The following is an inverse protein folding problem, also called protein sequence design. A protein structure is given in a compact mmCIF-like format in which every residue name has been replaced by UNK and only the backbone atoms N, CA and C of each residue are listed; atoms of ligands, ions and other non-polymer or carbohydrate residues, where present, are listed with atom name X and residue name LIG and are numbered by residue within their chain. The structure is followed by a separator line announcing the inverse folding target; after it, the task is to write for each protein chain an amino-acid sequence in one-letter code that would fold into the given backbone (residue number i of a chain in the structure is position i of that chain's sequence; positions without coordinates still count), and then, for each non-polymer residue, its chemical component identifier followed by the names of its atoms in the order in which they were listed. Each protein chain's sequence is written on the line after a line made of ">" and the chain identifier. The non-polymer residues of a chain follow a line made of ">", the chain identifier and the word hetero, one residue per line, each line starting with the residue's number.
data_IF_871395993027
#
_entry.id   IF_871395993027
#
_cell.length_a   1.000
_cell.length_b   1.000
_cell.length_c   1.000
_cell.angle_alpha   90.00
_cell.angle_beta   90.00
_cell.angle_gamma   90.00
#
_symmetry.space_group_name_H-M   'P 1'
#
loop_
_entity.id
_entity.type
_entity.pdbx_description
1 polymer ?
#
# COMPACT_ATOMS: atom_id res chain seq x y z
N UNK A 1 -9.28 -20.37 -17.30
CA UNK A 1 -8.04 -20.28 -16.22
C UNK A 1 -8.49 -19.03 -15.87
N UNK A 2 -9.08 -18.59 -14.32
CA UNK A 2 -9.69 -17.22 -14.12
C UNK A 2 -8.41 -16.02 -14.19
N UNK A 3 -8.96 -15.00 -15.40
CA UNK A 3 -8.54 -14.00 -15.78
C UNK A 3 -9.19 -13.45 -14.40
N UNK A 4 -8.81 -12.70 -13.42
CA UNK A 4 -9.05 -11.62 -12.19
C UNK A 4 -8.05 -10.63 -12.14
N UNK A 5 -7.33 -10.20 -13.31
CA UNK A 5 -6.85 -8.62 -13.27
C UNK A 5 -8.12 -7.67 -13.13
N UNK A 6 -8.34 -7.16 -12.04
CA UNK A 6 -9.30 -6.10 -11.74
C UNK A 6 -8.45 -4.60 -11.98
N UNK A 7 -8.56 -4.19 -13.40
CA UNK A 7 -8.27 -2.87 -13.64
C UNK A 7 -9.24 -1.93 -12.83
N UNK A 8 -9.16 -1.55 -11.73
CA UNK A 8 -9.05 -0.64 -10.93
C UNK A 8 -8.49 0.74 -11.55
N UNK A 9 -9.47 1.82 -11.99
CA UNK A 9 -9.28 2.83 -12.29
C UNK A 9 -7.51 4.06 -11.99
N UNK A 10 -7.02 3.61 -12.81
CA UNK A 10 -5.45 4.26 -12.51
C UNK A 10 -5.24 5.25 -11.98
N UNK A 11 -4.57 5.15 -10.88
CA UNK A 11 -4.04 5.94 -9.57
C UNK A 11 -3.61 7.22 -10.66
N UNK A 12 -3.83 8.42 -10.66
CA UNK A 12 -3.15 9.43 -11.71
C UNK A 12 -1.98 9.50 -11.58
N UNK A 13 -0.97 9.54 -13.13
CA UNK A 13 0.35 8.99 -12.88
C UNK A 13 0.97 10.20 -11.57
N UNK A 14 1.81 10.07 -11.31
CA UNK A 14 2.56 10.79 -9.91
C UNK A 14 1.34 11.63 -9.05
N UNK A 15 0.62 10.73 -8.75
CA UNK A 15 -0.46 10.77 -7.15
C UNK A 15 0.30 10.19 -5.82
N UNK A 16 0.08 10.98 -4.96
CA UNK A 16 0.46 10.65 -3.86
C UNK A 16 0.22 9.28 -3.43
N UNK A 17 1.00 8.14 -2.93
CA UNK A 17 0.70 7.53 -2.46
C UNK A 17 0.75 7.23 -0.80
N UNK A 18 0.07 6.38 -0.07
CA UNK A 18 -0.08 6.43 1.13
C UNK A 18 0.02 4.61 1.88
N UNK A 19 0.37 4.31 2.69
CA UNK A 19 0.93 3.47 3.38
C UNK A 19 -0.14 3.31 4.93
N UNK A 20 -1.11 2.49 4.47
CA UNK A 20 -2.56 2.64 5.76
C UNK A 20 -1.53 0.95 6.72
N UNK A 21 -1.87 1.51 8.01
CA UNK A 21 -1.03 0.72 8.86
C UNK A 21 -2.28 0.78 9.88
N UNK A 22 -2.35 -0.31 11.38
CA UNK A 22 -2.26 0.16 12.64
C UNK A 22 -1.52 -0.29 13.57
N UNK A 23 -0.61 0.99 13.73
CA UNK A 23 0.60 1.13 14.84
C UNK A 23 -0.09 0.72 16.41
N UNK A 24 -1.42 0.88 16.65
CA UNK A 24 -1.71 0.41 17.93
C UNK A 24 -2.93 -0.90 17.93
N UNK A 25 -2.61 -1.38 17.19
CA UNK A 25 -2.89 -2.77 16.99
C UNK A 25 -1.97 -3.65 17.74
N UNK A 26 -2.53 -4.68 18.85
CA UNK A 26 -2.02 -5.89 19.52
C UNK A 26 -0.81 -6.31 18.47
N UNK A 27 -0.55 -6.43 17.37
CA UNK A 27 -0.05 -7.31 16.38
C UNK A 27 1.51 -6.49 16.07
N UNK A 28 2.47 -7.14 16.53
CA UNK A 28 3.69 -7.34 16.03
C UNK A 28 4.12 -7.60 14.64
N UNK A 29 3.15 -8.25 14.29
CA UNK A 29 3.40 -8.45 12.81
C UNK A 29 3.33 -7.09 11.92
N UNK A 30 1.88 -6.46 12.04
CA UNK A 30 1.65 -5.42 11.53
C UNK A 30 2.52 -4.04 11.77
N UNK A 31 3.78 -3.53 12.76
CA UNK A 31 4.13 -2.63 12.98
C UNK A 31 5.83 -3.61 12.22
N UNK A 32 5.81 -4.39 12.45
CA UNK A 32 6.97 -5.53 11.71
C UNK A 32 7.20 -4.68 9.99
N UNK A 33 5.56 -5.18 9.53
CA UNK A 33 5.66 -5.41 8.13
C UNK A 33 5.30 -4.10 7.82
N UNK A 34 5.09 -2.99 8.44
CA UNK A 34 5.22 -1.91 8.41
C UNK A 34 6.52 -0.90 7.81
N UNK A 35 7.18 -1.06 9.28
CA UNK A 35 8.79 -0.28 9.23
C UNK A 35 9.46 -1.00 7.82
N UNK A 36 9.19 -2.54 7.36
CA UNK A 36 10.03 -2.48 6.08
C UNK A 36 9.48 -2.63 4.90
N UNK A 37 8.35 -1.98 5.06
CA UNK A 37 7.63 -1.64 3.61
C UNK A 37 8.08 -0.06 3.49
N UNK A 38 7.93 0.79 5.03
CA UNK A 38 8.82 2.35 4.74
C UNK A 38 10.52 2.21 4.09
N UNK A 39 10.97 1.47 4.49
CA UNK A 39 12.24 1.15 4.39
C UNK A 39 12.54 0.58 2.68
N UNK A 40 11.44 -0.16 2.53
CA UNK A 40 11.60 -0.74 1.04
C UNK A 40 11.07 0.27 -0.55
N UNK A 41 10.21 1.14 -0.17
CA UNK A 41 10.01 2.54 -0.36
C UNK A 41 10.58 3.30 -0.27
N UNK A 42 11.59 3.85 0.81
CA UNK A 42 12.57 5.14 1.07
C UNK A 42 13.66 4.44 0.06
N UNK A 43 13.81 3.27 -0.20
CA UNK A 43 15.20 2.81 -0.45
C UNK A 43 15.30 2.97 -2.00
N UNK A 44 14.14 2.90 -2.85
CA UNK A 44 13.52 3.08 -4.18
C UNK A 44 13.41 4.69 -4.38
N UNK A 45 13.50 5.29 -3.29
CA UNK A 45 13.31 6.79 -3.90
C UNK A 45 11.32 7.04 -4.13
N UNK A 46 10.78 6.31 -3.87
CA UNK A 46 9.36 6.44 -4.24
C UNK A 46 9.17 7.25 -2.50
N UNK A 47 8.05 8.15 -3.12
CA UNK A 47 7.55 9.09 -1.83
C UNK A 47 5.93 9.10 -1.35
N UNK A 48 6.07 8.31 -0.06
CA UNK A 48 5.02 8.38 0.67
C UNK A 48 4.50 9.02 1.54
N UNK A 49 3.23 8.74 2.27
CA UNK A 49 2.52 9.56 4.05
C UNK A 49 2.28 8.00 4.50
N UNK A 50 2.34 8.05 5.59
CA UNK A 50 1.86 6.92 6.99
C UNK A 50 1.01 7.56 7.26
N UNK A 51 -0.60 6.70 7.39
CA UNK A 51 -1.35 6.46 7.44
C UNK A 51 -2.19 5.95 8.77
N UNK A 52 -2.22 6.04 10.03
CA UNK A 52 -2.69 5.06 10.81
C UNK A 52 -4.24 5.10 11.40
N UNK A 53 -4.82 4.26 10.82
CA UNK A 53 -6.27 3.53 11.02
C UNK A 53 -7.18 3.47 12.18
N UNK A 54 -5.46 3.24 13.52
CA UNK A 54 -6.26 3.27 14.73
C UNK A 54 -6.31 4.48 15.16
N UNK A 55 -5.47 6.03 14.68
CA UNK A 55 -5.85 7.32 15.11
C UNK A 55 -6.14 8.12 14.19
N UNK A 56 -6.62 7.71 12.88
CA UNK A 56 -7.32 8.54 11.98
C UNK A 56 -8.45 8.22 11.70
N UNK A 57 -9.82 9.19 12.20
CA UNK A 57 -10.95 8.46 11.80
C UNK A 57 -11.35 8.48 10.44
N UNK A 58 -10.99 9.50 9.36
CA UNK A 58 -11.36 9.51 8.45
C UNK A 58 -10.59 8.61 7.25
N UNK A 59 -9.04 7.68 7.74
CA UNK A 59 -8.28 6.95 6.70
C UNK A 59 -8.86 5.62 7.71
N UNK A 60 -9.55 5.22 8.96
CA UNK A 60 -10.09 4.21 9.57
C UNK A 60 -11.84 4.37 8.93
N UNK A 61 -12.31 5.25 7.94
CA UNK A 61 -13.66 5.21 7.49
C UNK A 61 -13.45 4.92 5.94
N UNK A 62 -12.51 5.19 5.34
CA UNK A 62 -11.86 4.69 4.16
C UNK A 62 -11.57 3.61 3.82
N UNK A 63 -10.36 2.67 4.71
CA UNK A 63 -10.25 1.33 5.48
C UNK A 63 -11.71 0.57 5.54
N UNK A 64 -12.58 1.48 5.89
CA UNK A 64 -13.42 -0.18 6.31
C UNK A 64 -14.42 -0.10 5.21
N UNK A 65 -14.80 0.78 4.61
CA UNK A 65 -14.94 0.58 3.45
C UNK A 65 -14.27 0.19 1.99
N UNK A 66 -13.11 0.70 1.70
CA UNK A 66 -12.42 -0.27 0.34
C UNK A 66 -11.74 -1.11 1.27
N UNK A 67 -11.51 -1.46 2.08
CA UNK A 67 -10.19 -2.42 3.10
C UNK A 67 -10.73 -4.11 2.19
N UNK A 68 -11.63 -4.28 1.92
CA UNK A 68 -12.46 -5.23 1.10
C UNK A 68 -11.82 -6.89 1.64
N UNK A 69 -11.23 -7.37 3.45
CA UNK A 69 -10.76 -8.88 4.00
C UNK A 69 -9.17 -8.33 3.48
N UNK A 70 -8.67 -7.45 2.62
CA UNK A 70 -7.14 -7.20 2.96
C UNK A 70 -6.90 -6.93 4.45
N UNK A 71 -5.40 -7.99 4.74
CA UNK A 71 -4.45 -7.10 5.83
C UNK A 71 -3.86 -6.18 6.14
N UNK A 72 -3.78 -5.53 6.83
CA UNK A 72 -2.62 -4.42 7.18
C UNK A 72 -1.31 -4.91 7.32
N UNK A 73 -0.33 -4.13 6.85
CA UNK A 73 -0.20 -2.50 6.21
C UNK A 73 -0.23 -2.69 4.63
N UNK A 74 -0.94 -2.22 3.98
CA UNK A 74 -1.22 -1.85 2.35
C UNK A 74 -0.92 -0.46 1.78
N UNK A 75 -0.62 -0.55 0.70
CA UNK A 75 0.17 0.48 0.08
C UNK A 75 -1.50 0.95 -0.84
N UNK A 76 -1.95 2.46 -0.79
CA UNK A 76 -3.24 2.80 -1.44
C UNK A 76 -2.79 3.92 -2.14
N UNK A 77 -3.46 4.63 -3.21
CA UNK A 77 -3.14 5.59 -3.62
C UNK A 77 -3.95 6.72 -2.99
N UNK A 78 -4.16 7.94 -3.47
CA UNK A 78 -4.65 9.33 -2.96
C UNK A 78 -6.49 9.33 -2.58
N UNK A 79 -6.97 8.24 -3.85
CA UNK A 79 -8.29 8.17 -3.78
C UNK A 79 -8.35 7.38 -2.36
N UNK A 80 -7.12 5.91 -1.54
CA UNK A 80 -7.96 5.36 -0.80
C UNK A 80 -8.07 3.85 -1.60
N UNK A 81 -7.57 3.44 -2.71
CA UNK A 81 -7.95 1.95 -3.76
C UNK A 81 -6.45 1.53 -3.26
N UNK A 82 -6.91 0.20 -2.60
CA UNK A 82 -5.59 -0.87 -2.43
C UNK A 82 -4.83 -0.93 -3.99
N UNK A 83 -3.59 -0.55 -3.37
CA UNK A 83 -2.82 -0.97 -4.83
C UNK A 83 -2.27 -2.43 -4.28
N UNK A 84 -1.28 -2.84 -3.06
CA UNK A 84 -0.90 -3.63 -3.02
C UNK A 84 -0.97 -3.69 -1.32
N UNK A 85 -0.45 -5.42 -1.13
CA UNK A 85 -0.15 -5.60 0.32
C UNK A 85 1.00 -5.77 0.56
N UNK A 86 1.54 -5.54 1.74
CA UNK A 86 3.09 -5.29 2.07
C UNK A 86 3.65 -6.42 1.29
N UNK A 87 3.30 -7.64 1.31
CA UNK A 87 3.90 -9.17 0.70
C UNK A 87 4.24 -8.70 -0.73
N UNK A 88 3.09 -8.35 -1.59
CA UNK A 88 3.50 -8.00 -2.64
C UNK A 88 4.39 -6.51 -3.46
N UNK A 89 4.27 -6.34 -2.29
CA UNK A 89 5.35 -5.47 -2.31
C UNK A 89 6.79 -5.57 -2.23
N UNK A 90 6.75 -6.55 -1.35
CA UNK A 90 8.10 -7.01 -1.02
C UNK A 90 9.04 -8.02 -2.09
N UNK A 91 7.77 -8.70 -2.77
CA UNK A 91 8.21 -9.24 -4.06
C UNK A 91 8.35 -8.67 -4.92
N UNK A 92 7.76 -7.81 -5.53
CA UNK A 92 7.67 -6.58 -6.58
C UNK A 92 9.02 -5.89 -6.13
N UNK A 93 9.53 -5.81 -5.14
CA UNK A 93 11.01 -4.77 -5.08
C UNK A 93 11.84 -5.75 -5.08
N UNK A 94 11.83 -7.20 -5.21
CA UNK A 94 12.87 -8.63 -5.44
C UNK A 94 13.05 -8.70 -6.62
N UNK A 95 11.62 -8.45 -7.50
CA UNK A 95 11.78 -8.41 -8.81
C UNK A 95 12.11 -7.85 -9.93
N UNK A 96 12.50 -6.28 -9.00
CA UNK A 96 12.69 -5.27 -9.80
C UNK A 96 12.01 -3.75 -9.97
N UNK A 97 12.79 -2.88 -10.07
CA UNK A 97 12.35 -1.25 -9.61
C UNK A 97 10.67 -1.18 -10.81
N UNK A 98 11.18 -1.36 -12.00
CA UNK A 98 10.11 -1.08 -12.74
C UNK A 98 8.74 -1.87 -12.37
N UNK A 99 8.82 -3.38 -12.20
CA UNK A 99 8.02 -4.42 -11.36
C UNK A 99 7.03 -3.66 -10.34
N UNK A 100 7.76 -3.34 -9.47
CA UNK A 100 7.79 -2.43 -8.26
C UNK A 100 6.82 -0.87 -8.84
N UNK A 101 7.35 -0.46 -9.71
CA UNK A 101 6.54 0.92 -10.53
C UNK A 101 4.95 0.52 -10.81
N UNK A 102 5.18 -0.31 -11.77
CA UNK A 102 4.28 -0.83 -12.31
C UNK A 102 2.98 -1.01 -11.29
N UNK A 103 3.34 -2.30 -10.54
CA UNK A 103 2.23 -2.72 -9.31
C UNK A 103 1.84 -1.39 -8.73
N UNK A 104 2.92 -0.67 -8.44
CA UNK A 104 2.21 0.91 -7.18
C UNK A 104 1.93 1.83 -8.73
N UNK A 105 1.58 2.01 -9.77
CA UNK A 105 1.04 2.52 -11.07
C UNK A 105 1.47 4.13 -10.71
N UNK A 106 3.24 3.85 -10.61
CA UNK A 106 3.75 4.75 -10.68
C UNK A 106 4.38 5.39 -12.50
N UNK A 107 4.80 6.51 -12.92
CA UNK A 107 5.19 6.67 -13.98
C UNK A 107 6.95 5.63 -14.04
N UNK A 108 7.07 4.90 -15.22
CA UNK A 108 8.69 4.75 -15.31
C UNK A 108 9.40 5.19 -15.37
#
# INVERSE_FOLDING_TARGET
>A
MQNKITKHRAAKPGGMLFVYTSLSSASRSVTAQTNRLELTLKARGIEFQVADTATNSKVRQVWTRRGNGKKLPVVVNEEGDILAEAEEVFDANDAGLEYLKELLELEP
#
